data_IF_835024435144
#
_entry.id   IF_835024435144
#
_cell.length_a   1.000
_cell.length_b   1.000
_cell.length_c   1.000
_cell.angle_alpha   90.00
_cell.angle_beta   90.00
_cell.angle_gamma   90.00
#
_symmetry.space_group_name_H-M   'P 1'
#
loop_
_entity.id
_entity.type
_entity.pdbx_description
1 polymer ?
#
# COMPACT_ATOMS: atom_id res chain seq x y z
N UNK A 1 2.53 13.51 -24.76
CA UNK A 1 2.90 13.03 -24.23
C UNK A 1 1.89 12.88 -22.63
N UNK A 2 0.81 12.22 -22.55
CA UNK A 2 -0.01 12.62 -21.17
C UNK A 2 0.84 11.92 -20.21
N UNK A 3 0.85 12.91 -19.26
CA UNK A 3 1.62 12.10 -18.06
C UNK A 3 0.65 10.94 -17.41
N UNK A 4 1.33 9.72 -17.05
CA UNK A 4 0.31 8.65 -16.31
C UNK A 4 -0.12 9.26 -15.07
N UNK A 5 -1.71 9.56 -15.26
CA UNK A 5 -2.40 10.42 -13.33
C UNK A 5 -2.08 8.99 -12.66
N UNK A 6 -1.31 7.73 -12.50
CA UNK A 6 -0.77 6.81 -11.77
C UNK A 6 0.57 6.43 -11.38
N UNK A 7 1.69 6.47 -10.99
CA UNK A 7 3.11 6.58 -10.59
C UNK A 7 3.16 5.13 -9.93
N UNK A 8 3.80 4.23 -10.85
CA UNK A 8 3.92 3.21 -10.33
C UNK A 8 5.69 2.70 -9.75
N UNK A 9 5.95 2.22 -8.53
CA UNK A 9 7.41 2.53 -8.14
C UNK A 9 7.52 1.15 -7.77
N UNK A 10 8.44 0.69 -8.78
CA UNK A 10 9.37 -0.79 -8.48
C UNK A 10 10.21 -0.09 -7.19
N UNK A 11 9.74 -1.17 -5.97
CA UNK A 11 10.51 -1.21 -4.65
C UNK A 11 11.71 -1.95 -4.80
N UNK A 12 12.60 -2.08 -5.34
CA UNK A 12 14.05 -1.76 -5.57
C UNK A 12 15.12 -2.51 -4.10
N UNK A 13 15.29 -3.20 -4.08
CA UNK A 13 16.60 -3.38 -2.70
C UNK A 13 17.46 -2.21 -2.63
N UNK A 14 17.86 -2.19 -1.45
CA UNK A 14 18.99 -0.74 -0.94
C UNK A 14 20.11 -2.00 -0.82
N UNK A 15 21.10 -1.20 -1.42
CA UNK A 15 22.35 -1.56 -1.45
C UNK A 15 23.54 -0.27 -0.74
N UNK A 16 23.16 -1.16 0.63
CA UNK A 16 24.18 0.25 1.44
C UNK A 16 25.25 -0.52 2.53
N UNK A 17 25.01 -2.16 2.71
CA UNK A 17 25.08 -2.76 3.37
C UNK A 17 25.09 -2.58 5.35
N UNK A 18 23.98 -1.63 4.97
CA UNK A 18 23.48 -1.44 6.80
C UNK A 18 22.20 -1.78 6.91
N UNK A 19 21.83 -3.17 7.46
CA UNK A 19 20.47 -3.49 8.11
C UNK A 19 19.75 -3.05 8.86
N UNK A 20 18.66 -2.82 8.88
CA UNK A 20 18.11 -2.14 10.06
C UNK A 20 18.50 -0.93 10.87
N UNK A 21 17.97 0.07 10.73
CA UNK A 21 18.02 1.28 11.60
C UNK A 21 17.77 1.61 12.74
N UNK A 22 18.24 1.92 13.78
CA UNK A 22 17.89 2.80 15.01
C UNK A 22 16.65 3.68 15.42
N UNK A 23 16.98 3.94 14.33
CA UNK A 23 15.85 5.55 14.20
C UNK A 23 15.57 5.91 12.61
N UNK A 24 14.56 6.00 12.46
CA UNK A 24 13.91 6.30 11.11
C UNK A 24 13.21 7.95 11.21
N UNK A 25 13.38 8.56 10.09
CA UNK A 25 12.76 9.85 10.22
C UNK A 25 11.55 9.86 8.84
N UNK A 26 10.45 9.99 8.73
CA UNK A 26 9.48 10.01 7.77
C UNK A 26 9.09 11.79 7.50
N UNK A 27 9.81 12.72 6.63
CA UNK A 27 9.76 13.64 6.61
C UNK A 27 8.94 14.01 5.20
N UNK A 28 7.86 14.98 5.55
CA UNK A 28 6.90 15.74 4.47
C UNK A 28 7.59 17.33 3.82
N UNK A 29 8.12 17.61 2.67
CA UNK A 29 8.40 18.51 2.12
C UNK A 29 7.02 19.13 1.64
N UNK A 30 6.86 20.14 2.36
CA UNK A 30 5.46 20.92 1.59
C UNK A 30 6.21 21.70 0.13
N UNK A 31 4.95 21.26 -0.90
CA UNK A 31 5.20 22.27 -1.79
C UNK A 31 5.42 23.57 -2.00
N UNK A 32 6.62 24.17 -2.53
CA UNK A 32 7.21 26.02 -2.49
C UNK A 32 6.02 26.64 -3.21
N UNK A 33 5.59 26.19 -4.62
CA UNK A 33 4.13 26.82 -4.94
C UNK A 33 3.31 25.83 -5.47
N UNK A 34 1.85 26.12 -6.10
CA UNK A 34 0.66 25.74 -6.13
C UNK A 34 1.46 24.52 -7.16
N UNK A 35 2.67 24.51 -8.33
CA UNK A 35 2.71 24.14 -9.57
C UNK A 35 3.35 22.95 -8.68
N UNK A 36 4.40 22.85 -7.98
CA UNK A 36 5.00 21.88 -7.26
C UNK A 36 4.42 20.79 -6.57
N UNK A 37 4.36 19.35 -6.89
CA UNK A 37 4.34 18.56 -6.15
C UNK A 37 5.39 18.70 -4.55
N UNK A 38 4.64 18.77 -3.14
CA UNK A 38 5.19 17.57 -1.90
C UNK A 38 6.31 16.35 -2.19
N UNK A 39 7.09 16.07 -1.50
CA UNK A 39 8.27 15.23 -1.31
C UNK A 39 8.53 14.65 -0.20
N UNK A 40 8.31 13.15 0.05
CA UNK A 40 8.42 12.37 0.86
C UNK A 40 10.15 12.06 0.89
N UNK A 41 10.67 12.69 1.98
CA UNK A 41 11.99 11.81 2.12
C UNK A 41 11.90 10.77 3.54
N UNK A 42 13.12 9.56 3.34
CA UNK A 42 12.86 8.71 4.36
C UNK A 42 14.29 8.97 4.59
N UNK A 43 14.90 8.99 5.74
CA UNK A 43 15.91 10.13 6.26
C UNK A 43 16.38 8.87 7.32
N UNK A 44 17.63 8.57 7.58
CA UNK A 44 18.44 7.77 8.47
C UNK A 44 18.89 8.81 9.57
N UNK A 45 17.65 7.94 10.68
CA UNK A 45 18.60 8.58 12.52
C UNK A 45 16.87 10.17 12.58
N UNK A 46 17.15 10.53 13.61
CA UNK A 46 16.53 11.62 14.15
C UNK A 46 16.70 12.90 12.60
N UNK A 47 15.81 13.26 12.21
CA UNK A 47 15.95 14.06 11.26
C UNK A 47 15.40 15.99 12.25
N UNK A 48 16.19 16.93 11.51
CA UNK A 48 15.43 18.23 11.85
C UNK A 48 14.12 18.42 10.92
N UNK A 49 13.29 19.17 11.35
CA UNK A 49 11.85 19.31 10.69
C UNK A 49 12.09 20.05 8.84
N UNK A 50 13.05 20.28 8.47
CA UNK A 50 13.48 21.25 7.28
C UNK A 50 14.15 20.28 6.79
N UNK A 51 13.89 19.88 5.56
CA UNK A 51 14.67 19.36 4.59
C UNK A 51 16.21 19.80 3.84
N UNK A 52 16.53 21.23 3.88
CA UNK A 52 17.55 22.08 4.07
C UNK A 52 18.45 21.92 4.57
N UNK A 53 17.83 21.30 6.20
CA UNK A 53 18.42 21.23 7.06
C UNK A 53 18.83 19.69 7.43
N UNK A 54 18.88 18.78 6.84
CA UNK A 54 19.30 17.53 6.54
C UNK A 54 20.66 17.18 5.59
N UNK A 55 21.19 16.22 6.33
CA UNK A 55 22.48 16.32 5.54
C UNK A 55 22.52 15.31 4.27
N UNK A 56 21.99 15.55 3.26
CA UNK A 56 22.07 14.65 2.14
C UNK A 56 22.34 13.44 1.87
N UNK A 57 23.42 12.86 3.02
CA UNK A 57 24.29 11.65 3.18
C UNK A 57 23.30 10.91 4.27
N UNK A 58 22.54 11.50 4.51
CA UNK A 58 21.63 10.59 5.78
C UNK A 58 19.54 10.26 4.57
N UNK A 59 19.79 10.89 3.76
CA UNK A 59 18.58 10.76 3.07
C UNK A 59 18.85 9.32 2.18
N UNK A 60 18.21 8.29 2.49
CA UNK A 60 17.35 6.99 2.51
C UNK A 60 17.02 6.80 0.83
N UNK A 61 15.95 7.74 0.63
CA UNK A 61 14.97 7.71 -0.58
C UNK A 61 14.10 8.75 -0.24
N UNK A 62 13.87 9.41 -1.66
CA UNK A 62 12.55 10.15 -1.84
C UNK A 62 11.74 9.74 -2.60
N UNK A 63 10.69 9.75 -2.59
CA UNK A 63 9.13 9.47 -3.27
C UNK A 63 8.09 10.41 -3.02
N UNK A 64 7.10 10.47 -4.19
CA UNK A 64 6.09 11.06 -4.58
C UNK A 64 5.11 10.70 -3.21
N UNK A 65 5.13 9.75 -2.80
CA UNK A 65 3.77 8.97 -2.11
C UNK A 65 4.94 8.77 -0.51
N UNK A 66 3.93 8.70 0.65
CA UNK A 66 4.38 7.81 1.75
C UNK A 66 4.26 6.54 1.74
N UNK A 67 3.04 6.13 1.11
CA UNK A 67 3.37 4.37 0.53
C UNK A 67 3.81 3.87 0.29
N UNK A 68 5.27 4.57 -1.08
CA UNK A 68 5.77 3.87 -1.08
C UNK A 68 6.87 3.86 -0.56
N UNK A 69 7.32 4.94 0.41
CA UNK A 69 8.54 4.92 1.86
C UNK A 69 8.15 3.99 2.32
N UNK A 70 6.98 3.48 3.09
CA UNK A 70 6.59 2.91 4.16
C UNK A 70 7.06 1.17 3.03
N UNK A 71 6.25 1.21 1.76
CA UNK A 71 6.99 -0.52 1.82
C UNK A 71 8.20 -0.41 1.52
N UNK A 72 8.98 0.73 1.07
CA UNK A 72 10.63 0.74 0.80
C UNK A 72 11.28 0.09 2.18
N UNK A 73 10.32 0.87 3.03
CA UNK A 73 11.45 0.33 4.64
C UNK A 73 10.84 -1.03 4.71
N UNK A 74 9.75 -1.54 4.69
CA UNK A 74 9.45 -2.56 5.26
C UNK A 74 10.10 -3.82 4.29
N UNK A 75 10.62 -3.52 2.70
CA UNK A 75 10.86 -4.58 1.94
C UNK A 75 12.58 -4.70 2.15
N UNK A 76 13.42 -3.48 2.85
CA UNK A 76 14.61 -3.47 2.79
C UNK A 76 15.19 -4.05 4.32
N UNK A 77 14.06 -4.22 4.55
CA UNK A 77 14.30 -4.56 6.12
C UNK A 77 15.01 -3.43 7.27
N UNK A 78 14.43 -2.26 7.19
CA UNK A 78 14.97 -0.96 7.71
C UNK A 78 14.17 -0.47 9.10
N UNK A 79 12.91 -1.08 9.16
CA UNK A 79 12.25 -1.09 10.33
C UNK A 79 11.93 -2.58 10.84
N UNK A 80 12.91 -2.63 12.30
CA UNK A 80 12.36 -3.80 13.07
C UNK A 80 11.40 -3.67 14.36
N UNK A 81 10.77 -4.33 14.64
CA UNK A 81 9.80 -4.11 15.98
C UNK A 81 9.77 -5.58 16.53
N UNK A 82 10.96 -6.00 17.31
CA UNK A 82 11.00 -7.40 18.11
C UNK A 82 9.81 -7.38 18.87
N UNK A 83 8.88 -7.96 19.72
CA UNK A 83 7.72 -8.34 20.09
C UNK A 83 8.04 -8.98 21.50
N UNK A 84 9.44 -9.13 21.64
CA UNK A 84 9.84 -9.71 23.08
C UNK A 84 9.91 -8.91 24.25
N UNK A 85 9.63 -8.61 25.16
CA UNK A 85 9.43 -8.14 26.31
C UNK A 85 11.18 -6.87 27.19
N UNK A 86 12.07 -7.35 26.17
CA UNK A 86 13.51 -7.16 26.65
C UNK A 86 14.62 -6.25 25.79
N UNK A 87 14.55 -6.52 24.47
CA UNK A 87 14.90 -5.97 23.15
C UNK A 87 14.85 -4.64 22.98
N UNK A 88 16.12 -4.27 23.36
CA UNK A 88 16.47 -2.45 23.22
C UNK A 88 16.41 -2.20 21.11
N UNK A 89 16.48 -3.58 20.25
CA UNK A 89 16.68 -3.14 19.05
C UNK A 89 15.18 -2.67 17.86
N UNK A 90 14.55 -2.09 18.97
CA UNK A 90 13.07 -1.59 17.72
C UNK A 90 13.45 -0.34 17.37
N UNK A 91 13.03 0.13 15.99
CA UNK A 91 13.66 0.89 15.30
C UNK A 91 12.86 2.50 15.80
N UNK A 92 12.92 3.21 16.27
CA UNK A 92 12.22 4.47 16.58
C UNK A 92 12.20 5.38 15.46
N UNK A 93 10.76 5.12 15.53
CA UNK A 93 10.44 5.89 14.17
C UNK A 93 9.44 7.51 13.76
N UNK A 94 9.88 8.54 13.48
CA UNK A 94 9.80 10.12 13.27
C UNK A 94 8.57 10.32 12.09
N UNK A 95 7.48 11.06 12.41
CA UNK A 95 7.24 11.52 11.30
C UNK A 95 6.57 13.22 11.53
N UNK A 96 7.16 13.66 10.67
CA UNK A 96 7.57 15.35 10.39
C UNK A 96 6.71 15.82 9.14
N UNK A 97 6.09 17.26 8.99
CA UNK A 97 5.37 17.76 7.96
C UNK A 97 4.24 17.00 7.86
N UNK A 98 3.88 16.10 8.25
CA UNK A 98 2.47 15.29 7.69
C UNK A 98 0.95 16.07 8.27
N UNK A 99 1.19 17.20 8.57
CA UNK A 99 -0.04 17.97 9.23
C UNK A 99 -0.86 18.16 7.93
N UNK A 100 -1.92 17.31 8.03
CA UNK A 100 -2.99 17.44 6.55
C UNK A 100 -2.78 16.34 5.82
N UNK A 101 -1.69 15.60 6.15
CA UNK A 101 -2.07 13.74 5.26
C UNK A 101 -2.87 12.85 5.87
N UNK A 102 -3.61 11.64 5.03
CA UNK A 102 -4.41 10.97 5.46
C UNK A 102 -3.54 9.39 6.66
N UNK A 103 -2.03 9.61 6.62
CA UNK A 103 -1.56 9.25 7.50
C UNK A 103 -1.01 9.62 8.53
N UNK A 104 -1.42 9.22 10.11
CA UNK A 104 -1.07 10.09 10.80
C UNK A 104 0.16 9.27 11.36
N UNK A 105 1.01 9.34 12.81
CA UNK A 105 1.72 8.44 13.24
C UNK A 105 1.38 7.14 13.52
N UNK A 106 0.13 6.94 14.42
CA UNK A 106 -0.54 5.34 14.69
C UNK A 106 -0.70 4.74 13.48
N UNK A 107 -0.98 5.22 12.60
CA UNK A 107 -1.15 4.69 11.40
C UNK A 107 -0.14 4.65 10.61
N UNK A 108 0.97 5.19 10.50
CA UNK A 108 2.39 4.76 9.93
C UNK A 108 2.93 3.10 10.76
N UNK A 109 2.56 3.63 12.22
CA UNK A 109 3.37 2.62 12.75
C UNK A 109 2.43 1.22 12.38
N UNK A 110 1.12 1.24 12.30
CA UNK A 110 0.43 0.08 11.74
C UNK A 110 0.83 -0.36 10.59
N UNK A 111 0.86 0.17 9.68
CA UNK A 111 1.40 0.14 8.64
C UNK A 111 2.91 -0.74 7.98
N UNK A 112 3.56 -0.11 9.21
CA UNK A 112 5.09 -0.54 9.32
C UNK A 112 4.97 -1.61 9.32
N UNK A 113 4.50 -2.37 10.82
CA UNK A 113 4.04 -3.48 11.37
C UNK A 113 3.30 -4.51 10.31
N UNK A 114 2.32 -4.07 9.87
CA UNK A 114 1.81 -4.98 9.07
C UNK A 114 2.10 -5.15 7.63
N UNK A 115 3.06 -4.14 6.98
CA UNK A 115 3.18 -4.71 5.80
C UNK A 115 5.23 -5.19 5.96
N UNK A 116 6.01 -5.24 6.95
CA UNK A 116 7.06 -5.62 7.18
C UNK A 116 6.85 -7.18 7.73
N UNK A 117 5.72 -7.35 8.00
CA UNK A 117 5.09 -9.05 8.71
C UNK A 117 4.75 -9.64 7.63
N UNK A 118 3.95 -8.34 6.41
CA UNK A 118 2.99 -9.22 5.68
C UNK A 118 4.31 -9.89 4.34
N UNK A 119 5.49 -8.56 3.94
CA UNK A 119 6.47 -8.81 2.97
C UNK A 119 7.26 -10.27 3.32
N UNK A 120 7.81 -9.99 4.64
CA UNK A 120 8.55 -10.68 4.86
C UNK A 120 8.11 -12.27 4.94
N UNK A 121 6.71 -12.96 5.05
CA UNK A 121 6.25 -13.98 4.08
C UNK A 121 6.59 -14.37 3.00
N UNK A 122 7.02 -13.86 1.74
CA UNK A 122 7.54 -14.00 1.16
C UNK A 122 8.73 -14.70 0.92
N UNK A 123 9.08 -16.09 0.58
CA UNK A 123 10.11 -17.03 0.40
C UNK A 123 10.62 -16.60 -1.28
N UNK A 124 11.96 -15.31 -1.32
CA UNK A 124 12.05 -15.50 -2.82
C UNK A 124 12.90 -16.22 -3.08
N UNK A 125 13.75 -17.11 -2.28
CA UNK A 125 14.61 -18.66 -2.47
C UNK A 125 13.47 -19.67 -2.95
N UNK A 126 12.18 -19.55 -2.79
CA UNK A 126 11.29 -20.67 -3.69
C UNK A 126 10.51 -20.17 -4.53
N UNK A 127 11.23 -19.16 -5.20
CA UNK A 127 10.08 -18.83 -6.99
C UNK A 127 10.40 -20.25 -7.95
N UNK A 128 10.04 -20.79 -8.23
CA UNK A 128 9.76 -22.31 -9.22
C UNK A 128 10.28 -21.44 -10.41
N UNK A 129 11.00 -22.27 -11.07
CA UNK A 129 11.55 -21.84 -12.62
C UNK A 129 10.04 -21.66 -13.86
N UNK A 130 9.23 -22.58 -13.45
CA UNK A 130 8.20 -22.39 -14.36
C UNK A 130 7.68 -20.93 -14.05
N UNK A 131 7.46 -20.35 -12.68
CA UNK A 131 7.00 -18.50 -12.03
C UNK A 131 8.21 -17.71 -13.16
N UNK A 132 9.17 -18.34 -13.33
CA UNK A 132 10.18 -17.10 -14.09
C UNK A 132 9.87 -17.29 -15.09
N UNK A 133 9.90 -18.49 -15.94
CA UNK A 133 9.44 -18.58 -17.23
C UNK A 133 7.92 -17.82 -17.47
N UNK A 134 7.00 -18.05 -16.67
CA UNK A 134 5.50 -17.31 -17.31
C UNK A 134 6.19 -16.01 -16.97
N UNK A 135 4.40 -15.15 -17.35
CA UNK A 135 4.32 -14.00 -16.84
C UNK A 135 3.58 -13.63 -15.68
N UNK A 136 4.64 -12.42 -14.97
CA UNK A 136 4.62 -12.20 -14.07
C UNK A 136 3.04 -11.84 -13.61
N UNK A 137 2.31 -12.09 -12.16
CA UNK A 137 1.06 -12.62 -11.76
C UNK A 137 1.25 -11.95 -10.17
N UNK A 138 0.18 -11.16 -9.49
CA UNK A 138 0.11 -10.49 -8.91
C UNK A 138 -0.25 -12.05 -7.61
N UNK A 139 1.25 -11.88 -6.50
CA UNK A 139 0.62 -12.81 -5.70
C UNK A 139 0.35 -12.81 -4.38
N UNK A 140 0.57 -11.18 -3.87
CA UNK A 140 0.17 -11.10 -2.81
C UNK A 140 -0.19 -8.97 -2.68
N UNK A 141 -1.02 -9.04 -2.13
CA UNK A 141 -1.53 -7.39 -2.46
C UNK A 141 -1.92 -6.86 -1.09
N UNK A 142 -1.56 -5.97 -0.63
CA UNK A 142 -1.96 -5.08 0.39
C UNK A 142 -2.44 -3.59 -0.10
N UNK A 143 -3.53 -3.14 0.38
CA UNK A 143 -4.33 -2.03 -0.04
C UNK A 143 -4.53 -1.30 1.27
N UNK A 144 -3.89 0.18 1.11
CA UNK A 144 -4.08 1.38 1.82
C UNK A 144 -5.32 2.01 1.25
N UNK A 145 -6.31 1.88 2.07
CA UNK A 145 -8.32 2.56 1.29
C UNK A 145 -8.29 3.97 1.74
N UNK A 146 -7.94 5.30 1.76
CA UNK A 146 -8.27 6.15 2.35
C UNK A 146 -10.18 6.76 1.93
N UNK A 147 -10.63 6.63 2.74
CA UNK A 147 -12.02 7.16 3.42
C UNK A 147 -12.14 8.63 3.45
N UNK A 148 -10.85 9.31 4.03
CA UNK A 148 -10.76 10.48 4.79
C UNK A 148 -10.32 9.93 6.63
N UNK A 149 -9.98 10.60 6.98
CA UNK A 149 -9.50 10.79 8.75
C UNK A 149 -11.08 11.46 9.71
N UNK A 150 -11.66 10.99 10.08
CA UNK A 150 -12.23 9.58 10.29
C UNK A 150 -12.80 9.08 9.05
N UNK A 151 -12.96 7.92 8.56
CA UNK A 151 -13.26 7.62 7.69
C UNK A 151 -15.20 7.54 8.03
N UNK A 152 -16.06 8.49 6.87
CA UNK A 152 -17.55 8.39 7.45
C UNK A 152 -18.19 6.69 7.64
N UNK A 153 -19.18 7.21 8.61
CA UNK A 153 -19.53 6.10 9.45
C UNK A 153 -20.62 5.16 8.98
N UNK A 154 -20.89 5.19 7.84
CA UNK A 154 -21.67 4.68 6.54
C UNK A 154 -20.85 3.60 5.95
N UNK A 155 -19.40 3.88 5.60
CA UNK A 155 -18.78 3.11 5.14
C UNK A 155 -17.82 2.02 5.97
N UNK A 156 -18.22 2.36 6.69
CA UNK A 156 -18.27 1.28 8.16
C UNK A 156 -19.05 0.28 8.39
N UNK A 157 -20.09 0.32 7.71
CA UNK A 157 -21.52 -0.31 8.79
C UNK A 157 -21.81 -0.90 7.10
N UNK A 158 -22.42 -2.23 7.73
CA UNK A 158 -23.51 -2.97 6.55
C UNK A 158 -22.56 -4.23 6.04
N UNK A 159 -23.17 -4.95 5.25
CA UNK A 159 -22.07 -6.13 4.65
C UNK A 159 -22.95 -6.23 2.67
N UNK A 160 -22.08 -6.55 2.21
CA UNK A 160 -22.89 -6.96 0.79
C UNK A 160 -23.46 -8.57 0.96
N UNK A 161 -23.34 -8.74 1.70
CA UNK A 161 -24.28 -10.36 2.02
C UNK A 161 -25.82 -9.89 2.41
N UNK A 162 -25.99 -8.62 3.19
CA UNK A 162 -27.24 -8.05 3.62
C UNK A 162 -28.15 -7.75 2.23
N UNK A 163 -27.28 -7.86 1.26
CA UNK A 163 -28.36 -7.31 -0.03
C UNK A 163 -28.69 -8.22 -0.97
N UNK A 164 -30.15 -7.97 -0.91
CA UNK A 164 -30.99 -8.97 -1.29
C UNK A 164 -31.07 -9.32 -2.85
N UNK A 165 -30.44 -8.69 -3.72
CA UNK A 165 -30.49 -7.92 -5.17
C UNK A 165 -29.62 -7.30 -5.79
N UNK A 166 -29.21 -7.48 -6.66
CA UNK A 166 -27.75 -6.53 -8.07
C UNK A 166 -28.15 -4.98 -7.67
N UNK A 167 -29.51 -4.75 -7.72
CA UNK A 167 -29.96 -3.52 -7.31
C UNK A 167 -29.29 -2.66 -6.14
N UNK A 168 -29.48 -3.41 -5.37
CA UNK A 168 -29.09 -3.14 -3.85
C UNK A 168 -28.01 -3.51 -3.35
N UNK A 169 -27.14 -4.45 -3.78
CA UNK A 169 -26.08 -4.41 -4.23
C UNK A 169 -25.00 -3.29 -5.19
N UNK A 170 -25.61 -2.58 -6.18
CA UNK A 170 -24.59 -1.85 -6.58
C UNK A 170 -25.45 -0.24 -5.92
N UNK A 171 -26.04 -0.07 -5.85
CA UNK A 171 -26.41 1.53 -4.28
C UNK A 171 -25.52 1.18 -3.54
N UNK A 172 -25.37 0.19 -2.57
CA UNK A 172 -24.67 -0.08 -1.58
C UNK A 172 -22.83 0.32 -1.81
N UNK A 173 -22.99 -0.28 -3.25
CA UNK A 173 -21.09 -0.10 -3.48
C UNK A 173 -21.11 1.14 -3.88
N UNK A 174 -21.60 1.61 -4.64
CA UNK A 174 -21.29 3.16 -5.19
C UNK A 174 -21.64 4.13 -4.14
N UNK A 175 -22.69 4.08 -3.29
CA UNK A 175 -22.68 4.88 -2.20
C UNK A 175 -21.19 5.60 -1.65
N UNK A 176 -20.25 4.15 -1.31
CA UNK A 176 -19.23 3.86 -0.47
C UNK A 176 -17.89 4.42 -1.40
N UNK A 177 -18.11 3.57 -2.12
CA UNK A 177 -16.36 3.93 -3.57
C UNK A 177 -17.19 5.05 -3.87
N UNK A 178 -17.65 5.79 -3.95
CA UNK A 178 -17.68 7.04 -4.21
C UNK A 178 -16.87 8.53 -2.97
N UNK A 179 -17.01 8.14 -1.64
CA UNK A 179 -16.34 8.52 -1.00
C UNK A 179 -14.69 8.32 -0.59
N UNK A 180 -14.04 7.30 -1.78
CA UNK A 180 -12.89 6.62 -1.34
C UNK A 180 -12.00 7.99 -1.92
N UNK A 181 -11.20 8.76 -1.50
CA UNK A 181 -9.73 9.72 -1.50
C UNK A 181 -9.13 9.43 -2.41
N UNK A 182 -8.15 8.46 -2.21
CA UNK A 182 -7.17 7.83 -2.77
C UNK A 182 -7.04 6.00 -2.36
N UNK A 183 -6.15 5.40 -3.12
CA UNK A 183 -5.80 3.61 -3.10
C UNK A 183 -4.49 4.06 -3.17
N UNK A 184 -4.32 3.31 -2.73
CA UNK A 184 -2.49 3.36 -2.62
C UNK A 184 -2.30 1.11 -2.69
N UNK A 185 -1.71 0.61 -3.76
CA UNK A 185 -1.96 -0.60 -3.88
C UNK A 185 -0.29 -1.12 -3.51
N UNK A 186 -0.05 -1.83 -2.68
CA UNK A 186 1.96 -2.63 -2.59
C UNK A 186 1.34 -4.24 -2.90
N UNK A 187 2.12 -4.17 -4.24
CA UNK A 187 1.83 -5.84 -4.52
C UNK A 187 3.40 -6.63 -4.53
N UNK A 188 3.23 -8.02 -5.00
CA UNK A 188 4.46 -8.61 -4.99
C UNK A 188 3.81 -9.51 -6.03
N UNK A 189 5.01 -9.77 -7.15
CA UNK A 189 4.61 -10.61 -8.19
C UNK A 189 4.74 -12.17 -7.75
N UNK A 190 4.60 -12.58 -8.51
CA UNK A 190 5.28 -14.23 -8.91
C UNK A 190 6.82 -14.80 -8.73
N UNK A 191 7.05 -13.55 -9.43
CA UNK A 191 8.93 -12.85 -9.62
C UNK A 191 9.54 -12.35 -8.66
N UNK A 192 8.63 -12.19 -7.31
CA UNK A 192 9.04 -11.80 -6.14
C UNK A 192 9.26 -10.00 -6.36
N UNK A 193 8.88 -9.31 -7.43
CA UNK A 193 9.10 -8.03 -7.09
C UNK A 193 8.07 -7.44 -6.41
N UNK A 194 8.46 -5.88 -6.08
CA UNK A 194 7.10 -5.47 -5.17
C UNK A 194 7.51 -3.93 -5.83
N UNK A 195 5.46 -3.93 -5.84
CA UNK A 195 5.19 -2.51 -6.71
C UNK A 195 4.65 -1.96 -5.67
N UNK A 196 4.41 -0.51 -5.82
CA UNK A 196 3.44 0.46 -4.62
C UNK A 196 3.19 1.33 -6.00
N UNK A 197 1.91 1.64 -6.21
CA UNK A 197 1.17 2.37 -6.90
C UNK A 197 0.08 2.85 -6.55
N UNK A 198 -0.06 4.51 -6.69
CA UNK A 198 -1.42 5.04 -5.85
C UNK A 198 -2.34 5.85 -7.08
N UNK A 199 -3.44 5.63 -6.74
CA UNK A 199 -4.76 6.20 -7.22
C UNK A 199 -5.57 7.16 -6.76
N UNK A 200 -5.59 8.30 -7.43
CA UNK A 200 -5.97 9.11 -5.83
C UNK A 200 -7.29 9.82 -7.49
N UNK A 201 -8.36 10.48 -6.38
CA UNK A 201 -9.34 11.12 -7.80
C UNK A 201 -10.38 9.98 -8.00
N UNK A 202 -11.25 10.68 -8.51
CA UNK A 202 -12.59 9.61 -9.23
C UNK A 202 -12.47 8.42 -9.85
N UNK A 203 -13.27 7.61 -9.61
CA UNK A 203 -13.14 5.73 -10.05
C UNK A 203 -11.77 5.34 -9.67
N UNK A 204 -10.97 6.08 -8.24
CA UNK A 204 -9.68 4.83 -8.39
C UNK A 204 -9.74 3.76 -7.71
N UNK A 205 -10.92 3.10 -7.34
CA UNK A 205 -10.45 1.60 -6.87
C UNK A 205 -10.97 0.86 -8.26
N UNK A 206 -12.15 1.00 -9.14
CA UNK A 206 -12.32 0.69 -10.47
C UNK A 206 -10.99 0.80 -11.55
N UNK A 207 -10.55 2.16 -12.03
CA UNK A 207 -8.91 1.82 -11.91
C UNK A 207 -8.38 1.26 -11.51
N UNK A 208 -7.85 0.98 -10.49
CA UNK A 208 -6.70 -0.01 -9.92
C UNK A 208 -6.97 -1.76 -10.13
N UNK A 209 -8.30 -1.86 -10.06
CA UNK A 209 -9.04 -3.31 -10.38
C UNK A 209 -9.07 -3.32 -11.39
N UNK A 210 -9.22 -2.62 -12.41
CA UNK A 210 -8.76 -2.61 -13.91
C UNK A 210 -7.53 -2.75 -14.64
N UNK A 211 -6.72 -2.12 -14.14
CA UNK A 211 -5.32 -1.94 -14.60
C UNK A 211 -4.43 -3.72 -14.07
N UNK A 212 -5.21 -3.90 -12.54
CA UNK A 212 -4.35 -5.06 -12.03
C UNK A 212 -4.89 -6.55 -12.23
N UNK A 213 -5.86 -6.48 -12.79
CA UNK A 213 -6.99 -7.26 -13.44
C UNK A 213 -6.38 -9.13 -14.16
N UNK A 214 -5.80 -7.97 -15.32
CA UNK A 214 -4.76 -8.85 -15.72
C UNK A 214 -4.21 -9.63 -15.30
N UNK A 215 -3.38 -9.47 -14.52
CA UNK A 215 -1.98 -10.04 -14.05
C UNK A 215 -2.75 -10.90 -12.49
N UNK A 216 -4.00 -10.69 -12.48
CA UNK A 216 -4.88 -11.71 -11.63
C UNK A 216 -4.99 -13.16 -11.55
N UNK A 217 -4.85 -14.03 -11.19
CA UNK A 217 -4.96 -15.66 -11.30
C UNK A 217 -6.10 -16.01 -9.94
N UNK A 218 -7.28 -16.53 -10.60
CA UNK A 218 -8.11 -17.08 -9.86
C UNK A 218 -7.61 -17.75 -8.63
N UNK A 219 -6.78 -18.85 -8.91
CA UNK A 219 -6.33 -19.81 -7.66
C UNK A 219 -5.07 -18.82 -6.89
N UNK A 220 -4.80 -18.08 -7.24
CA UNK A 220 -3.38 -16.87 -6.22
C UNK A 220 -4.60 -16.50 -5.44
N UNK A 221 -5.62 -15.37 -6.16
CA UNK A 221 -6.96 -15.19 -5.34
C UNK A 221 -7.76 -15.64 -4.29
N UNK A 222 -7.76 -17.03 -4.44
CA UNK A 222 -8.14 -17.72 -3.06
C UNK A 222 -7.07 -18.05 -2.04
N UNK A 223 -5.62 -18.14 -2.63
CA UNK A 223 -4.26 -18.24 -1.21
C UNK A 223 -5.02 -17.60 0.11
N UNK A 224 -4.58 -17.90 1.04
CA UNK A 224 -4.61 -17.84 2.16
C UNK A 224 -3.63 -16.37 2.60
N UNK A 225 -4.28 -15.09 2.62
CA UNK A 225 -3.51 -14.38 2.87
C UNK A 225 -2.80 -13.11 1.51
N UNK A 226 -3.77 -13.76 0.35
CA UNK A 226 -4.22 -13.13 -0.55
C UNK A 226 -3.77 -11.76 -0.78
N UNK A 227 -5.00 -11.26 0.04
CA UNK A 227 -4.87 -9.63 0.16
C UNK A 227 -5.19 -9.31 2.09
N UNK A 228 -4.40 -8.34 2.39
CA UNK A 228 -4.45 -7.60 3.30
C UNK A 228 -5.00 -6.05 2.81
N UNK A 229 -5.76 -5.20 3.97
CA UNK A 229 -6.19 -4.00 3.44
C UNK A 229 -6.10 -3.19 4.91
N UNK A 230 -5.80 -1.39 5.13
CA UNK A 230 -5.71 -0.88 5.99
C UNK A 230 -6.37 0.34 5.74
N UNK A 231 -7.32 1.11 6.28
CA UNK A 231 -7.84 1.99 6.48
C UNK A 231 -7.45 3.13 7.62
N UNK A 232 -6.82 3.88 6.96
CA UNK A 232 -6.51 5.24 8.25
C UNK A 232 -7.31 6.11 8.40
N UNK A 233 -7.07 5.65 9.64
CA UNK A 233 -8.03 6.87 10.87
C UNK A 233 -7.30 7.36 12.26
N UNK A 234 -5.91 7.31 12.56
CA UNK A 234 -5.23 7.86 13.67
C UNK A 234 -5.80 6.98 14.71
N UNK A 235 -6.11 6.31 14.84
CA UNK A 235 -6.73 5.54 15.92
C UNK A 235 -6.34 4.17 16.66
N UNK A 236 -5.80 3.97 17.66
CA UNK A 236 -4.71 2.81 18.15
C UNK A 236 -5.43 1.25 17.62
N UNK A 237 -6.95 1.13 17.43
CA UNK A 237 -7.55 -0.06 17.37
C UNK A 237 -7.91 0.13 15.27
N UNK A 238 -7.60 -0.65 14.72
CA UNK A 238 -7.97 -0.94 13.65
C UNK A 238 -9.07 -0.92 13.13
N UNK A 239 -9.10 -0.31 12.28
CA UNK A 239 -11.14 -0.38 11.33
C UNK A 239 -10.64 -1.32 10.33
N UNK A 240 -11.86 -2.42 10.68
CA UNK A 240 -12.22 -3.25 9.58
C UNK A 240 -13.57 -2.98 8.69
N UNK A 241 -13.42 -3.64 7.94
CA UNK A 241 -14.62 -2.72 6.67
C UNK A 241 -14.92 -4.51 6.09
N UNK A 242 -15.57 -5.31 6.46
CA UNK A 242 -16.34 -6.53 5.93
C UNK A 242 -16.43 -6.31 5.02
N UNK A 243 -17.36 -5.56 3.99
CA UNK A 243 -17.71 -5.49 2.66
C UNK A 243 -16.28 -5.23 1.37
N UNK A 244 -15.53 -4.67 1.96
CA UNK A 244 -14.44 -4.11 1.09
C UNK A 244 -13.56 -5.01 0.55
N UNK A 245 -13.28 -6.59 1.48
CA UNK A 245 -12.30 -7.33 1.15
C UNK A 245 -13.15 -8.08 0.02
N UNK A 246 -14.38 -8.24 0.50
CA UNK A 246 -15.25 -9.55 -0.60
C UNK A 246 -15.37 -9.12 -1.65
N UNK A 247 -15.64 -7.39 -1.93
CA UNK A 247 -15.81 -6.65 -3.12
C UNK A 247 -14.50 -6.75 -3.89
N UNK A 248 -13.23 -6.16 -3.71
CA UNK A 248 -12.20 -6.38 -4.21
C UNK A 248 -11.91 -7.95 -4.50
N UNK A 249 -11.80 -9.20 -3.64
CA UNK A 249 -11.70 -10.28 -4.41
C UNK A 249 -12.31 -10.60 -4.84
N UNK A 250 -14.19 -10.51 -5.33
CA UNK A 250 -14.90 -10.66 -6.52
C UNK A 250 -14.66 -10.21 -7.54
N UNK A 251 -13.97 -8.74 -7.25
CA UNK A 251 -14.16 -7.77 -9.04
C UNK A 251 -12.51 -8.72 -9.08
N UNK A 252 -12.13 -8.91 -8.94
CA UNK A 252 -10.25 -9.54 -9.14
C UNK A 252 -10.77 -11.00 -10.12
N UNK A 253 -11.95 -12.17 -9.41
CA UNK A 253 -11.98 -13.09 -10.07
C UNK A 253 -13.01 -13.03 -11.27
N UNK A 254 -13.88 -11.70 -10.97
CA UNK A 254 -14.60 -11.69 -12.70
C UNK A 254 -13.69 -11.08 -13.74
N UNK A 255 -12.28 -10.29 -13.17
CA UNK A 255 -11.73 -9.48 -14.14
C UNK A 255 -10.41 -10.50 -14.57
N UNK A 256 -10.11 -11.52 -13.84
CA UNK A 256 -9.07 -12.41 -14.31
C UNK A 256 -9.71 -13.36 -15.03
N UNK A 257 -11.14 -13.94 -15.49
CA UNK A 257 -11.84 -14.74 -15.97
C UNK A 257 -12.15 -14.06 -17.56
N UNK A 258 -12.30 -12.58 -17.41
CA UNK A 258 -12.34 -11.78 -18.75
C UNK A 258 -11.00 -12.05 -19.22
N UNK A 259 -10.38 -11.69 -18.47
CA UNK A 259 -8.89 -11.85 -19.44
C UNK A 259 -8.50 -13.56 -19.76
N UNK A 260 -8.43 -14.47 -19.34
CA UNK A 260 -8.54 -15.47 -20.23
C UNK A 260 -9.30 -15.86 -21.33
N UNK A 261 -10.43 -15.77 -21.33
CA UNK A 261 -11.46 -15.21 -22.66
C UNK A 261 -10.91 -14.47 -23.58
N UNK A 262 -10.02 -13.77 -23.67
CA UNK A 262 -9.25 -12.75 -24.72
C UNK A 262 -8.18 -13.78 -25.43
N UNK A 263 -8.45 -13.90 -26.17
CA UNK A 263 -7.72 -15.09 -27.91
C UNK A 263 -6.42 -14.24 -27.70
N UNK A 264 -5.22 -14.29 -27.22
CA UNK A 264 -3.67 -14.33 -27.24
C UNK A 264 -3.67 -13.58 -28.51
N UNK A 265 -4.17 -12.22 -29.26
CA UNK A 265 -3.75 -11.71 -30.48
C UNK A 265 -2.18 -10.84 -30.66
#
# INVERSE_FOLDING_TARGET
YRTAPNKVENIGALVDGKTNEQKLTFLFEQPKSKDEKGTWYLIRGKAPAYIDQVDPDFIIKKSSTIASLIAFTANNGLYSRKVEKYDDENTEVFLLGAEGGSIRYNDLMHLLNQISSFIASVNIAAISNDDLLADAQVKQLYMITDFGNPPPIFVTLGDIRDCKNNKELQEFLNKRLEKLRSLSIIYITTWGELFCKTYAGLKCMDRALAELGPQMVPELIDAPNFLKYFIPCDRKELIQITWLSGYVLLSFKVRSKKSADKPAS
#
